data_IF_865111668180
#
_entry.id   IF_865111668180
#
_cell.length_a   1.000
_cell.length_b   1.000
_cell.length_c   1.000
_cell.angle_alpha   90.00
_cell.angle_beta   90.00
_cell.angle_gamma   90.00
#
_symmetry.space_group_name_H-M   'P 1'
#
loop_
_entity.id
_entity.type
_entity.pdbx_description
1 polymer ?
#
# COMPACT_ATOMS: atom_id res chain seq x y z
N UNK A 1 -25.40 2.78 82.85
CA UNK A 1 -26.67 3.34 81.56
C UNK A 1 -25.81 4.41 80.86
N UNK A 2 -25.71 3.94 79.37
CA UNK A 2 -24.77 4.23 78.55
C UNK A 2 -25.08 5.54 77.95
N UNK A 3 -24.55 6.73 77.85
CA UNK A 3 -24.59 7.46 76.22
C UNK A 3 -23.50 7.47 75.33
N UNK A 4 -24.15 7.20 74.30
CA UNK A 4 -23.34 7.12 73.16
C UNK A 4 -22.78 8.35 72.53
N UNK A 5 -21.52 8.19 72.66
CA UNK A 5 -20.30 9.54 71.69
C UNK A 5 -20.96 9.70 70.53
N UNK A 6 -21.87 10.41 70.03
CA UNK A 6 -21.48 10.79 68.04
C UNK A 6 -20.39 11.41 68.00
N UNK A 7 -19.91 10.59 66.68
CA UNK A 7 -18.88 10.93 66.01
C UNK A 7 -19.30 11.83 65.19
N UNK A 8 -19.20 13.21 64.65
CA UNK A 8 -19.36 13.41 63.40
C UNK A 8 -18.14 13.96 62.80
N UNK A 9 -18.30 13.01 61.59
CA UNK A 9 -17.45 13.34 60.48
C UNK A 9 -17.84 15.09 59.77
N UNK A 10 -16.45 15.65 59.89
CA UNK A 10 -16.54 16.90 59.77
C UNK A 10 -16.24 16.31 58.57
N UNK A 11 -16.45 16.98 57.31
CA UNK A 11 -16.44 16.86 55.98
C UNK A 11 -15.61 18.16 55.50
N UNK A 12 -14.16 17.48 55.98
CA UNK A 12 -12.88 18.73 55.77
C UNK A 12 -12.98 19.04 54.33
N UNK A 13 -12.51 20.54 53.57
CA UNK A 13 -12.81 20.75 52.80
C UNK A 13 -11.22 20.43 51.50
N UNK A 14 -10.57 20.00 52.22
CA UNK A 14 -9.31 19.12 51.98
C UNK A 14 -9.75 18.00 50.65
N UNK A 15 -10.71 17.46 50.88
CA UNK A 15 -11.14 15.74 50.16
C UNK A 15 -11.68 16.51 48.83
N UNK A 16 -11.79 17.91 48.53
CA UNK A 16 -12.59 18.31 47.20
C UNK A 16 -11.37 18.35 46.11
N UNK A 17 -10.26 19.15 46.67
CA UNK A 17 -9.20 19.12 45.51
C UNK A 17 -8.56 17.71 45.54
N UNK A 18 -8.32 16.76 46.07
CA UNK A 18 -7.54 15.86 46.19
C UNK A 18 -8.60 14.32 45.25
N UNK A 19 -9.44 14.81 45.06
CA UNK A 19 -10.52 13.83 44.30
C UNK A 19 -10.70 14.37 43.03
N UNK A 20 -10.41 15.82 42.79
CA UNK A 20 -10.34 16.50 41.27
C UNK A 20 -8.96 16.30 40.93
N UNK A 21 -7.88 16.09 41.35
CA UNK A 21 -6.78 15.95 41.05
C UNK A 21 -6.31 14.31 40.74
N UNK A 22 -7.11 13.52 41.16
CA UNK A 22 -7.08 11.99 40.57
C UNK A 22 -7.55 11.44 39.32
N UNK A 23 -8.58 12.37 39.07
CA UNK A 23 -9.35 12.24 37.90
C UNK A 23 -8.90 13.38 36.55
N UNK A 24 -8.19 14.07 36.38
CA UNK A 24 -7.58 15.05 35.71
C UNK A 24 -6.02 13.58 35.26
N UNK A 25 -5.58 12.91 35.80
CA UNK A 25 -4.70 11.98 35.36
C UNK A 25 -4.81 10.91 34.77
N UNK A 26 -6.20 10.38 34.96
CA UNK A 26 -7.00 9.44 34.67
C UNK A 26 -7.65 9.69 32.91
N UNK A 27 -7.73 10.84 32.93
CA UNK A 27 -8.42 11.55 31.27
C UNK A 27 -7.15 12.01 30.53
N UNK A 28 -5.95 12.28 31.20
CA UNK A 28 -4.77 12.70 30.56
C UNK A 28 -4.10 11.51 29.92
N UNK A 29 -4.14 10.12 30.29
CA UNK A 29 -3.76 9.24 29.39
C UNK A 29 -4.23 8.46 28.34
N UNK A 30 -5.64 9.12 28.25
CA UNK A 30 -6.85 8.70 27.19
C UNK A 30 -6.18 9.23 25.83
N UNK A 31 -5.31 10.32 25.25
CA UNK A 31 -5.70 11.07 24.52
C UNK A 31 -4.15 10.87 23.66
N UNK A 32 -3.60 9.82 23.65
CA UNK A 32 -2.24 9.62 23.08
C UNK A 32 -1.83 8.33 22.23
N UNK A 33 -3.06 7.95 21.90
CA UNK A 33 -3.02 6.72 20.42
C UNK A 33 -3.59 7.16 19.51
N UNK A 34 -2.81 8.03 18.67
CA UNK A 34 -2.95 8.43 17.74
C UNK A 34 -1.75 7.57 16.94
N UNK A 35 -2.17 5.95 16.98
CA UNK A 35 -1.97 5.34 16.01
C UNK A 35 -1.79 5.86 14.29
N UNK A 36 -0.94 6.27 13.88
CA UNK A 36 -0.49 6.86 12.18
C UNK A 36 -1.03 5.23 11.66
N UNK A 37 -2.35 5.77 10.86
CA UNK A 37 -2.76 4.91 9.86
C UNK A 37 -2.36 5.52 8.78
N UNK A 38 -1.12 4.24 8.84
CA UNK A 38 -0.25 4.19 6.92
C UNK A 38 -1.38 4.56 6.10
N UNK A 39 -1.98 4.95 5.70
CA UNK A 39 -3.12 5.11 4.39
C UNK A 39 -2.41 4.19 3.51
N UNK A 40 -2.79 3.22 2.88
CA UNK A 40 -2.48 2.39 1.54
C UNK A 40 -2.56 2.71 0.61
N UNK A 41 -0.98 3.08 -0.16
CA UNK A 41 -0.98 3.48 -1.66
C UNK A 41 -2.15 2.94 -2.40
N UNK A 42 -3.31 3.21 -2.27
CA UNK A 42 -4.50 2.86 -3.44
C UNK A 42 -4.03 2.50 -4.53
N UNK A 43 -4.60 1.76 -5.27
CA UNK A 43 -4.43 1.74 -6.60
C UNK A 43 -5.20 3.23 -6.90
N UNK A 44 -6.11 3.59 -6.71
CA UNK A 44 -7.02 4.53 -6.80
C UNK A 44 -6.63 6.48 -7.06
N UNK A 45 -5.37 6.18 -6.37
CA UNK A 45 -4.32 7.56 -6.16
C UNK A 45 -3.68 7.54 -7.31
N UNK A 46 -3.28 6.37 -8.06
CA UNK A 46 -2.09 6.35 -8.41
C UNK A 46 -2.57 7.37 -9.91
N UNK A 47 -1.33 7.21 -10.87
CA UNK A 47 -2.00 8.02 -11.89
C UNK A 47 -0.83 7.23 -12.80
N UNK A 48 -1.20 7.12 -14.01
CA UNK A 48 -0.44 6.17 -15.08
C UNK A 48 0.01 7.60 -16.10
N UNK A 49 1.49 7.95 -15.89
CA UNK A 49 2.35 8.98 -16.72
C UNK A 49 3.28 8.48 -18.09
N UNK A 50 3.63 7.15 -17.66
CA UNK A 50 4.77 7.36 -18.77
C UNK A 50 4.81 5.39 -18.45
N UNK A 51 6.24 4.95 -18.92
CA UNK A 51 5.94 3.24 -19.39
C UNK A 51 6.57 3.32 -17.95
N UNK A 52 7.61 3.85 -17.00
CA UNK A 52 8.11 4.26 -15.73
C UNK A 52 7.30 5.02 -15.19
N UNK A 53 6.66 4.34 -13.73
CA UNK A 53 6.26 4.91 -13.03
C UNK A 53 6.55 4.81 -11.37
N UNK A 54 7.42 5.98 -11.17
CA UNK A 54 8.37 5.31 -9.56
C UNK A 54 7.95 6.05 -8.21
N UNK A 55 6.64 5.72 -8.05
CA UNK A 55 5.99 6.73 -7.30
C UNK A 55 6.94 6.31 -5.62
N UNK A 56 7.59 5.40 -5.27
CA UNK A 56 8.68 5.23 -4.10
C UNK A 56 10.42 5.72 -3.99
N UNK A 57 10.23 6.57 -5.46
CA UNK A 57 11.55 7.57 -5.68
C UNK A 57 12.44 6.23 -5.14
N UNK A 58 12.46 5.36 -5.56
CA UNK A 58 13.48 4.71 -5.76
C UNK A 58 14.36 4.35 -6.89
N UNK A 59 14.30 5.07 -8.09
CA UNK A 59 14.84 5.02 -9.31
C UNK A 59 15.86 6.19 -9.22
N UNK A 60 16.85 6.11 -10.25
CA UNK A 60 17.75 7.25 -10.68
C UNK A 60 17.36 8.01 -11.82
N UNK A 61 17.36 9.40 -12.36
CA UNK A 61 16.85 9.99 -13.67
C UNK A 61 16.99 8.78 -14.99
N UNK A 62 18.57 8.72 -14.55
CA UNK A 62 18.49 8.09 -15.84
C UNK A 62 18.16 6.43 -15.49
N UNK A 63 17.95 5.77 -14.59
CA UNK A 63 17.62 4.72 -14.68
C UNK A 63 16.07 4.34 -15.29
N UNK A 64 15.59 5.81 -15.03
CA UNK A 64 14.18 5.89 -15.86
C UNK A 64 13.97 5.81 -17.35
N UNK A 65 15.62 7.10 -17.31
CA UNK A 65 15.52 7.20 -18.79
C UNK A 65 15.60 5.44 -19.73
N UNK A 66 16.82 5.14 -18.83
CA UNK A 66 16.78 3.48 -19.77
C UNK A 66 15.92 2.76 -19.84
N UNK A 67 15.11 2.45 -19.11
CA UNK A 67 13.42 1.95 -18.54
C UNK A 67 12.90 2.24 -19.78
N UNK A 68 12.67 3.36 -19.88
CA UNK A 68 11.82 3.70 -20.94
C UNK A 68 12.01 4.13 -22.47
N UNK A 69 13.11 3.71 -22.67
CA UNK A 69 14.03 3.51 -23.90
C UNK A 69 13.45 1.93 -23.94
N UNK A 70 13.98 1.42 -22.98
CA UNK A 70 13.55 -0.14 -23.50
C UNK A 70 12.27 -0.66 -23.49
N UNK A 71 11.27 -0.02 -22.63
CA UNK A 71 9.73 -0.50 -22.60
C UNK A 71 9.18 0.30 -24.03
N UNK A 72 9.89 1.52 -24.51
CA UNK A 72 9.34 1.77 -25.83
C UNK A 72 10.24 1.47 -27.09
N UNK A 73 11.18 0.58 -27.16
CA UNK A 73 11.77 -0.32 -28.47
C UNK A 73 10.68 -1.43 -28.13
N UNK A 74 10.12 -1.93 -26.86
CA UNK A 74 9.31 -3.01 -27.07
C UNK A 74 8.39 -2.68 -27.37
N UNK A 75 7.49 -1.53 -27.52
CA UNK A 75 6.17 -1.01 -28.07
C UNK A 75 6.38 -0.80 -29.32
N UNK A 76 7.45 -0.70 -29.90
CA UNK A 76 7.58 -0.02 -31.34
C UNK A 76 8.22 -1.29 -31.83
N UNK A 77 8.95 -2.60 -31.54
CA UNK A 77 9.17 -3.58 -32.22
C UNK A 77 8.36 -4.78 -32.13
N UNK A 78 7.90 -5.01 -31.30
CA UNK A 78 6.96 -6.28 -30.90
C UNK A 78 5.63 -6.20 -30.80
N UNK A 79 5.31 -4.52 -30.60
CA UNK A 79 3.68 -3.94 -30.22
C UNK A 79 3.40 -4.86 -29.11
N UNK A 80 4.24 -4.41 -27.94
CA UNK A 80 3.79 -4.75 -26.44
C UNK A 80 4.24 -3.88 -25.61
N UNK A 81 2.94 -3.10 -24.76
CA UNK A 81 3.15 -2.20 -23.97
C UNK A 81 3.55 -2.88 -22.64
N UNK A 82 5.05 -2.61 -22.20
CA UNK A 82 5.31 -2.67 -20.97
C UNK A 82 5.25 -1.41 -20.00
N UNK A 83 4.98 -1.76 -18.50
CA UNK A 83 4.69 -0.50 -17.67
C UNK A 83 5.50 -1.21 -16.49
N UNK A 84 6.82 -0.43 -15.91
CA UNK A 84 7.19 -0.58 -14.79
C UNK A 84 6.45 0.34 -13.65
N UNK A 85 6.30 -0.12 -12.42
CA UNK A 85 5.78 0.59 -11.62
C UNK A 85 6.74 0.51 -9.91
N UNK A 86 6.93 1.53 -9.00
CA UNK A 86 7.34 1.48 -7.78
C UNK A 86 6.37 1.94 -7.36
N UNK A 87 6.17 1.15 -5.65
CA UNK A 87 5.23 1.85 -4.89
C UNK A 87 6.02 1.54 -3.43
N UNK A 88 5.56 2.48 -2.35
CA UNK A 88 6.31 2.43 -1.18
C UNK A 88 5.93 0.68 -0.43
N UNK A 89 4.67 0.60 -0.52
CA UNK A 89 3.82 -0.41 0.11
C UNK A 89 2.50 -0.74 -0.14
N UNK A 90 1.97 -1.81 -0.04
CA UNK A 90 1.17 -2.99 -0.64
C UNK A 90 -0.38 -2.65 0.83
N UNK A 91 0.64 -2.40 1.80
CA UNK A 91 0.07 -1.68 2.93
C UNK A 91 -1.21 -2.83 3.43
N UNK A 92 -0.96 -4.16 3.69
CA UNK A 92 -1.60 -5.12 3.80
C UNK A 92 -2.34 -6.16 2.32
N UNK A 93 -2.16 -5.08 1.17
CA UNK A 93 -2.79 -6.13 0.50
C UNK A 93 -2.39 -6.96 -0.36
N UNK A 94 -2.51 -7.88 -0.73
CA UNK A 94 -2.17 -8.68 -1.73
C UNK A 94 -1.52 -7.98 -2.77
N UNK A 95 -0.46 -8.33 -3.30
CA UNK A 95 0.21 -7.99 -4.55
C UNK A 95 -0.20 -8.87 -5.65
N UNK A 96 -0.82 -9.61 -5.72
CA UNK A 96 -1.44 -10.57 -7.15
C UNK A 96 -2.48 -9.95 -7.58
N UNK A 97 -3.67 -9.64 -6.58
CA UNK A 97 -4.67 -8.69 -6.49
C UNK A 97 -4.64 -7.45 -6.94
N UNK A 98 -3.80 -6.23 -6.36
CA UNK A 98 -3.28 -5.23 -6.36
C UNK A 98 -2.86 -5.12 -7.74
N UNK A 99 -1.83 -5.71 -8.07
CA UNK A 99 -0.99 -6.06 -9.69
C UNK A 99 -2.33 -6.13 -10.63
N UNK A 100 -3.55 -6.80 -10.73
CA UNK A 100 -4.42 -7.34 -11.72
C UNK A 100 -5.09 -5.95 -11.78
N UNK A 101 -5.60 -5.23 -10.88
CA UNK A 101 -6.07 -4.06 -10.37
C UNK A 101 -5.59 -2.85 -10.85
N UNK A 102 -4.19 -2.73 -11.02
CA UNK A 102 -3.67 -1.91 -11.44
C UNK A 102 -3.87 -2.37 -12.80
N UNK A 103 -3.39 -2.85 -13.87
CA UNK A 103 -3.04 -3.55 -14.62
C UNK A 103 -4.25 -3.65 -15.74
N UNK A 104 -5.45 -3.52 -14.69
CA UNK A 104 -6.84 -3.14 -15.84
C UNK A 104 -7.16 -2.02 -15.72
N UNK A 105 -7.01 -1.01 -14.40
CA UNK A 105 -7.40 0.54 -14.16
C UNK A 105 -6.53 1.06 -15.66
N UNK A 106 -5.00 0.83 -15.62
CA UNK A 106 -4.90 1.55 -16.55
C UNK A 106 -4.71 1.22 -17.89
N UNK A 107 -5.63 0.27 -18.26
CA UNK A 107 -5.71 -0.46 -19.75
C UNK A 107 -4.60 -1.01 -20.20
N UNK A 108 -3.29 -1.39 -19.46
CA UNK A 108 -1.94 -1.84 -19.60
C UNK A 108 -2.16 -2.77 -21.22
N UNK A 109 -1.78 -2.57 -22.41
CA UNK A 109 -2.08 -3.32 -23.16
C UNK A 109 -1.73 -2.54 -24.59
N UNK A 110 -1.24 -3.10 -25.75
CA UNK A 110 -1.51 -2.44 -26.81
C UNK A 110 -2.84 -3.16 -27.47
N UNK A 111 -4.03 -2.55 -27.49
CA UNK A 111 -5.22 -2.82 -28.06
C UNK A 111 -5.76 -3.18 -29.23
N UNK A 112 -5.12 -3.13 -30.28
CA UNK A 112 -4.43 -4.06 -31.70
C UNK A 112 -4.21 -5.09 -31.29
N UNK A 113 -3.26 -5.42 -30.71
CA UNK A 113 -2.37 -6.92 -30.60
C UNK A 113 -2.75 -7.35 -29.11
N UNK A 114 -3.53 -6.86 -28.45
CA UNK A 114 -3.47 -7.77 -26.80
C UNK A 114 -2.15 -7.76 -26.15
N UNK A 115 -1.30 -6.78 -26.08
CA UNK A 115 0.11 -7.43 -25.91
C UNK A 115 0.46 -6.36 -24.90
N UNK A 116 0.31 -6.54 -23.50
CA UNK A 116 0.44 -5.70 -22.52
C UNK A 116 1.15 -6.44 -20.99
N UNK A 117 2.01 -5.93 -20.47
CA UNK A 117 2.84 -6.88 -19.49
C UNK A 117 3.30 -5.34 -18.27
N UNK A 118 2.84 -5.67 -17.12
CA UNK A 118 2.96 -4.72 -15.61
C UNK A 118 4.47 -5.34 -14.99
N UNK A 119 5.66 -4.42 -14.89
CA UNK A 119 6.40 -4.76 -13.50
C UNK A 119 5.82 -3.97 -11.95
N UNK A 120 5.45 -4.43 -11.32
CA UNK A 120 5.39 -4.04 -10.20
C UNK A 120 6.36 -4.40 -8.82
N UNK A 121 6.92 -3.31 -8.21
CA UNK A 121 7.55 -3.88 -7.18
C UNK A 121 7.44 -2.79 -6.12
N UNK A 122 6.93 -3.26 -4.90
CA UNK A 122 6.57 -2.93 -3.62
C UNK A 122 7.74 -2.85 -2.72
N UNK A 123 8.06 -1.80 -2.59
CA UNK A 123 9.88 -1.62 -1.78
C UNK A 123 9.31 -2.03 -0.47
N UNK A 124 8.76 -1.62 0.44
CA UNK A 124 9.09 -1.76 2.03
C UNK A 124 7.92 -3.46 2.04
N UNK A 125 7.89 -3.61 1.02
CA UNK A 125 6.78 -5.23 0.90
C UNK A 125 8.11 -6.37 1.19
N UNK A 126 9.10 -5.50 0.82
CA UNK A 126 10.29 -6.69 0.00
C UNK A 126 9.49 -7.98 -1.29
N UNK A 127 8.30 -7.34 -1.98
CA UNK A 127 7.53 -8.07 -3.18
C UNK A 127 7.88 -7.25 -4.17
N UNK A 128 7.73 -8.21 -5.06
CA UNK A 128 7.57 -7.88 -6.80
C UNK A 128 6.62 -8.93 -7.30
N UNK A 129 6.01 -8.77 -8.58
CA UNK A 129 5.41 -9.29 -9.45
C UNK A 129 5.11 -8.52 -10.76
N UNK A 130 5.25 -9.42 -11.70
CA UNK A 130 4.86 -8.97 -13.03
C UNK A 130 3.64 -9.70 -13.49
N UNK A 131 2.92 -8.96 -14.44
CA UNK A 131 1.87 -9.30 -15.26
C UNK A 131 2.09 -9.82 -16.18
N UNK A 132 1.73 -10.57 -17.51
CA UNK A 132 1.70 -10.71 -18.83
C UNK A 132 0.45 -11.06 -19.31
N UNK A 133 -0.16 -10.29 -19.91
CA UNK A 133 -0.96 -10.68 -20.81
C UNK A 133 -0.87 -10.66 -22.65
N UNK A 134 -0.74 -12.30 -22.51
CA UNK A 134 -0.41 -12.69 -23.91
C UNK A 134 -1.68 -13.06 -24.89
N UNK A 135 -2.03 -12.21 -25.84
CA UNK A 135 -2.87 -12.51 -27.09
C UNK A 135 -2.56 -13.07 -28.32
N UNK A 136 -1.92 -14.29 -27.37
CA UNK A 136 -1.35 -15.17 -28.31
C UNK A 136 -2.12 -16.61 -29.10
N UNK A 137 -2.80 -16.93 -30.22
CA UNK A 137 -2.99 -18.41 -30.79
C UNK A 137 -4.33 -19.27 -29.87
N UNK A 138 -5.15 -19.70 -30.94
CA UNK A 138 -6.30 -20.61 -30.17
C UNK A 138 -5.88 -22.23 -29.97
N UNK A 139 -4.49 -22.55 -30.45
CA UNK A 139 -4.05 -24.10 -29.97
C UNK A 139 -3.65 -24.03 -29.03
N UNK A 140 -3.33 -23.28 -27.57
CA UNK A 140 -3.48 -23.06 -26.25
C UNK A 140 -4.52 -23.48 -25.50
N UNK A 141 -5.43 -24.53 -24.63
CA UNK A 141 -6.13 -24.53 -23.73
C UNK A 141 -6.02 -23.15 -23.12
N UNK A 142 -6.95 -22.41 -22.94
CA UNK A 142 -7.06 -21.47 -21.97
C UNK A 142 -7.21 -21.92 -20.51
N UNK A 143 -6.26 -22.39 -19.66
CA UNK A 143 -6.30 -22.90 -18.15
C UNK A 143 -4.49 -21.71 -17.55
N UNK A 144 -3.74 -20.96 -18.36
CA UNK A 144 -2.84 -19.77 -17.70
C UNK A 144 -3.13 -18.45 -18.55
N UNK A 145 -3.95 -17.76 -18.11
CA UNK A 145 -3.98 -16.15 -17.98
C UNK A 145 -2.21 -16.07 -17.77
N UNK A 146 -1.47 -15.56 -18.38
CA UNK A 146 -0.02 -15.58 -19.14
C UNK A 146 1.36 -15.02 -17.48
N UNK A 147 2.34 -15.63 -17.81
CA UNK A 147 3.51 -16.12 -16.97
C UNK A 147 3.42 -14.89 -15.81
N UNK A 148 2.60 -15.16 -14.70
CA UNK A 148 2.69 -14.16 -13.25
C UNK A 148 3.05 -14.84 -11.99
N UNK A 149 3.86 -13.79 -11.57
CA UNK A 149 4.37 -14.48 -10.08
C UNK A 149 5.09 -13.35 -9.03
N UNK A 150 4.61 -13.94 -8.44
CA UNK A 150 5.17 -13.49 -6.83
C UNK A 150 6.50 -13.72 -6.70
N UNK A 151 7.73 -12.74 -6.38
CA UNK A 151 8.85 -13.04 -5.78
C UNK A 151 8.83 -12.45 -4.77
N UNK A 152 10.01 -12.53 -3.55
CA UNK A 152 10.34 -11.75 -2.86
C UNK A 152 11.97 -11.66 -2.99
N UNK A 153 12.28 -10.47 -2.39
CA UNK A 153 13.88 -10.28 -2.41
C UNK A 153 14.51 -10.95 -1.09
N UNK A 154 15.44 -11.59 -1.56
CA UNK A 154 16.57 -12.27 -0.23
C UNK A 154 16.54 -11.09 -0.04
N UNK A 155 17.30 -10.34 1.26
CA UNK A 155 17.80 -9.43 2.02
C UNK A 155 18.98 -9.89 1.94
#
# INVERSE_FOLDING_TARGET
MGHAVRISFENSPRNFIVRHLLAAVFAASALFIVTGTAAAESVSSLHYSNYVNDFAHVLSDQTVSDLDDVCLQLNQKARAQVAVVTINSLDGSDIESYSVDLYKRWGIGNKATNRGALILLAVKDHKYRYEVAMGWNPSFPTERLGASGVKRFRS
#
